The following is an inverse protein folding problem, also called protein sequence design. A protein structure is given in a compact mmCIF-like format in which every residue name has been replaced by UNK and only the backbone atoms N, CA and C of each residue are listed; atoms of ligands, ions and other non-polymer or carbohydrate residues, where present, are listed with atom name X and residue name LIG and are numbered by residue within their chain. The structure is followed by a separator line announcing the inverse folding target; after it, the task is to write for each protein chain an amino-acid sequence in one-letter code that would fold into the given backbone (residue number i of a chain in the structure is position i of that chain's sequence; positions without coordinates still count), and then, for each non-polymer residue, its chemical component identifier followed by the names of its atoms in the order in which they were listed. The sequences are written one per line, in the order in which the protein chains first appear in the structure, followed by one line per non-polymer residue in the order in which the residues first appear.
data_IF_150648408069
#
_entry.id   IF_150648408069
#
_cell.length_a   1.000
_cell.length_b   1.000
_cell.length_c   1.000
_cell.angle_alpha   90.00
_cell.angle_beta   90.00
_cell.angle_gamma   90.00
#
_symmetry.space_group_name_H-M   'P 1'
#
loop_
_entity.id
_entity.type
_entity.pdbx_description
1 polymer ?
#
# COMPACT_ATOMS: atom_id res chain seq x y z
N UNK A 1 9.77 -6.48 -15.03
CA UNK A 1 8.66 -6.69 -13.85
C UNK A 1 7.39 -6.92 -13.94
N UNK A 2 6.95 -7.40 -13.36
CA UNK A 2 5.42 -7.84 -13.06
C UNK A 2 4.96 -7.23 -10.98
N UNK A 3 4.14 -6.39 -11.17
CA UNK A 3 3.69 -5.71 -9.92
C UNK A 3 3.68 -6.77 -8.89
N UNK A 4 3.36 -8.10 -9.30
CA UNK A 4 3.63 -9.01 -8.36
C UNK A 4 4.73 -9.87 -7.82
N UNK A 5 5.41 -9.85 -8.79
CA UNK A 5 6.72 -10.31 -8.62
C UNK A 5 7.56 -9.07 -7.89
N UNK A 6 7.75 -7.55 -7.84
CA UNK A 6 8.00 -6.82 -7.04
C UNK A 6 7.68 -6.97 -5.98
N UNK A 7 6.10 -7.01 -5.84
CA UNK A 7 5.85 -6.87 -4.66
C UNK A 7 6.08 -8.30 -3.57
N UNK A 8 6.52 -9.39 -4.27
CA UNK A 8 6.60 -10.84 -3.30
C UNK A 8 8.54 -10.42 -3.06
N UNK A 9 9.21 -9.91 -3.70
CA UNK A 9 10.85 -9.30 -3.83
C UNK A 9 10.44 -8.39 -2.12
N UNK A 10 9.53 -7.67 -1.70
CA UNK A 10 9.07 -6.53 -0.63
C UNK A 10 9.39 -7.71 0.19
N UNK A 11 8.33 -8.79 0.33
CA UNK A 11 7.87 -9.65 1.55
C UNK A 11 9.06 -9.97 2.14
N UNK A 12 10.26 -10.75 0.96
CA UNK A 12 11.39 -11.40 1.03
C UNK A 12 12.79 -10.34 1.82
N UNK A 13 12.84 -9.34 1.97
CA UNK A 13 13.92 -8.42 2.48
C UNK A 13 13.71 -8.58 4.02
N UNK A 14 14.94 -8.26 4.83
CA UNK A 14 15.46 -8.67 5.93
C UNK A 14 14.86 -7.38 6.82
N UNK A 15 14.58 -6.31 6.56
CA UNK A 15 13.70 -4.85 6.45
C UNK A 15 12.52 -5.36 6.88
N UNK A 16 11.43 -4.98 7.70
CA UNK A 16 9.86 -5.15 7.82
C UNK A 16 9.51 -4.01 7.07
N UNK A 17 8.15 -4.68 5.60
CA UNK A 17 7.72 -4.27 4.85
C UNK A 17 6.61 -3.49 5.90
N UNK A 18 6.58 -2.16 5.39
CA UNK A 18 4.96 -1.26 5.80
C UNK A 18 4.80 -0.67 4.56
N UNK A 19 3.29 -1.77 5.04
CA UNK A 19 2.07 -1.27 4.50
C UNK A 19 0.87 -0.31 5.03
N UNK A 20 1.12 0.70 4.52
CA UNK A 20 0.25 2.14 4.73
C UNK A 20 -1.25 1.52 4.24
N UNK A 21 -2.52 1.79 4.74
CA UNK A 21 -3.59 1.44 4.60
C UNK A 21 -3.89 2.51 3.70
N UNK A 22 -4.44 2.95 2.10
CA UNK A 22 -5.41 3.75 1.31
C UNK A 22 -6.69 3.59 1.37
N UNK A 23 -7.27 4.54 1.19
CA UNK A 23 -8.92 4.28 1.20
C UNK A 23 -9.17 5.49 -0.42
N UNK A 24 -8.37 5.85 -0.81
CA UNK A 24 -8.89 7.02 -1.92
C UNK A 24 -7.12 7.29 -2.72
N UNK A 25 -7.23 8.02 -3.87
CA UNK A 25 -5.83 8.50 -4.23
C UNK A 25 -5.19 9.18 -3.79
N UNK A 26 -5.58 10.68 -2.99
CA UNK A 26 -4.87 11.02 -2.18
C UNK A 26 -4.02 10.33 -1.48
N UNK A 27 -4.65 9.74 -0.47
CA UNK A 27 -4.17 8.98 0.15
C UNK A 27 -2.81 7.97 -0.24
N UNK A 28 -2.80 7.36 -1.50
CA UNK A 28 -2.24 6.59 -2.12
C UNK A 28 -0.63 7.89 -2.01
N UNK A 29 -0.99 8.39 -3.15
CA UNK A 29 -0.31 9.77 -3.07
C UNK A 29 0.56 10.26 -2.04
N UNK A 30 0.11 10.52 -0.89
CA UNK A 30 0.60 10.90 0.39
C UNK A 30 1.47 9.72 0.90
N UNK A 31 1.33 8.24 0.58
CA UNK A 31 2.18 7.35 1.34
C UNK A 31 3.03 7.13 0.00
N UNK A 32 3.13 7.90 -1.08
CA UNK A 32 4.43 7.29 -1.93
C UNK A 32 5.20 8.45 -1.51
N UNK A 33 4.87 9.75 -1.43
CA UNK A 33 5.50 10.94 -0.98
C UNK A 33 6.25 10.60 0.24
N UNK A 34 6.16 9.97 1.33
CA UNK A 34 6.19 9.69 2.60
C UNK A 34 7.39 8.36 2.60
N UNK A 35 7.55 7.89 1.25
CA UNK A 35 8.88 6.87 0.61
C UNK A 35 7.96 5.20 0.73
N UNK A 36 6.52 5.21 0.66
CA UNK A 36 5.92 3.60 1.29
C UNK A 36 6.15 3.03 -0.34
N UNK A 37 6.83 1.98 -0.42
CA UNK A 37 7.20 1.19 -1.42
C UNK A 37 5.68 0.08 -1.77
N UNK A 38 5.05 0.18 -1.21
CA UNK A 38 3.91 -0.27 -1.46
C UNK A 38 2.25 0.03 -0.70
N UNK A 39 0.98 -0.06 -1.32
CA UNK A 39 -0.15 0.48 -0.21
C UNK A 39 -0.63 -0.64 -0.14
N UNK A 40 -1.87 -0.90 1.31
CA UNK A 40 -2.65 -1.43 1.43
C UNK A 40 -4.17 -1.37 1.17
N UNK A 41 -5.22 -2.13 0.95
CA UNK A 41 -6.73 -1.20 1.36
C UNK A 41 -7.56 -2.63 2.33
N UNK A 42 -7.95 -2.01 2.89
CA UNK A 42 -9.37 -3.16 3.48
C UNK A 42 -10.81 -2.46 3.61
N UNK A 43 -11.58 -3.64 3.23
CA UNK A 43 -13.13 -3.34 2.85
C UNK A 43 -13.52 -2.27 3.56
N UNK A 44 -13.66 -2.81 5.10
CA UNK A 44 -13.77 -1.72 6.15
C UNK A 44 -13.60 -0.08 6.10
N UNK A 45 -12.58 0.52 5.40
CA UNK A 45 -12.37 1.91 5.35
C UNK A 45 -12.84 2.13 3.65
N UNK A 46 -12.34 1.15 2.95
CA UNK A 46 -13.47 1.55 1.73
C UNK A 46 -15.12 1.49 1.66
N UNK A 47 -15.92 0.52 2.57
CA UNK A 47 -16.89 1.07 2.74
C UNK A 47 -17.12 2.42 3.54
N UNK A 48 -16.00 2.94 4.53
CA UNK A 48 -16.50 3.84 5.22
C UNK A 48 -16.53 5.22 4.16
N UNK A 49 -15.56 5.15 3.15
CA UNK A 49 -14.74 6.14 2.22
C UNK A 49 -16.22 6.24 1.51
N UNK A 50 -16.70 5.23 0.73
CA UNK A 50 -18.00 5.27 0.15
C UNK A 50 -19.38 6.04 0.97
N UNK A 51 -19.39 5.71 2.20
CA UNK A 51 -20.52 6.60 2.51
C UNK A 51 -21.01 7.90 2.70
#
# INVERSE_FOLDING_TARGET
MALSTTFNALHQQSAPLFLANCWDPSSAFIIEQAGGQAVATTSWGMSNHQG
#
